data_IF_592131899924
#
_entry.id   IF_592131899924
#
_cell.length_a   1.000
_cell.length_b   1.000
_cell.length_c   1.000
_cell.angle_alpha   90.00
_cell.angle_beta   90.00
_cell.angle_gamma   90.00
#
_symmetry.space_group_name_H-M   'P 1'
#
loop_
_entity.id
_entity.type
_entity.pdbx_description
1 polymer ?
#
# COMPACT_ATOMS: atom_id res chain seq x y z
N UNK A 1 3.46 -6.67 -20.60
CA UNK A 1 3.25 -7.60 -19.13
C UNK A 1 4.60 -7.81 -18.70
N UNK A 2 5.70 -8.15 -19.12
CA UNK A 2 7.18 -8.66 -18.44
C UNK A 2 7.20 -7.61 -17.38
N UNK A 3 7.30 -6.44 -17.84
CA UNK A 3 7.32 -4.98 -17.26
C UNK A 3 6.65 -4.72 -15.83
N UNK A 4 5.60 -5.24 -16.29
CA UNK A 4 4.36 -5.04 -15.25
C UNK A 4 5.13 -6.03 -13.85
N UNK A 5 5.12 -7.12 -14.58
CA UNK A 5 5.56 -8.53 -12.83
C UNK A 5 6.99 -7.83 -12.76
N UNK A 6 8.07 -7.41 -13.33
CA UNK A 6 9.19 -6.89 -12.89
C UNK A 6 9.40 -5.72 -11.48
N UNK A 7 8.32 -4.89 -12.07
CA UNK A 7 8.09 -3.79 -11.32
C UNK A 7 7.15 -4.46 -9.82
N UNK A 8 6.20 -5.08 -9.81
CA UNK A 8 5.66 -5.79 -8.65
C UNK A 8 6.59 -6.76 -8.19
N UNK A 9 7.56 -6.92 -8.72
CA UNK A 9 8.48 -7.81 -7.77
C UNK A 9 9.18 -7.00 -6.76
N UNK A 10 9.96 -5.66 -7.90
CA UNK A 10 10.66 -5.04 -7.29
C UNK A 10 10.24 -4.35 -5.82
N UNK A 11 8.95 -3.55 -6.20
CA UNK A 11 7.80 -2.98 -4.81
C UNK A 11 7.96 -4.05 -3.91
N UNK A 12 7.22 -5.42 -3.93
CA UNK A 12 7.19 -6.04 -2.84
C UNK A 12 8.54 -6.49 -2.31
N UNK A 13 9.42 -6.64 -3.34
CA UNK A 13 10.72 -6.96 -2.31
C UNK A 13 11.12 -5.72 -1.33
N UNK A 14 11.40 -4.75 -1.95
CA UNK A 14 11.58 -3.41 -1.33
C UNK A 14 10.81 -3.31 -0.10
N UNK A 15 9.28 -3.66 -0.08
CA UNK A 15 8.58 -3.94 1.22
C UNK A 15 8.97 -4.60 1.97
N UNK A 16 9.33 -6.25 1.79
CA UNK A 16 9.25 -6.97 2.54
C UNK A 16 10.83 -6.69 3.03
N UNK A 17 11.69 -6.19 2.13
CA UNK A 17 12.93 -5.95 2.93
C UNK A 17 13.29 -5.27 3.96
N UNK A 18 12.23 -4.10 3.56
CA UNK A 18 11.89 -2.75 4.89
C UNK A 18 11.22 -3.10 6.20
N UNK A 19 10.75 -3.59 5.68
CA UNK A 19 9.70 -4.35 6.68
C UNK A 19 10.13 -5.63 7.72
N UNK A 20 10.82 -6.30 6.99
CA UNK A 20 12.06 -7.15 8.07
C UNK A 20 13.21 -6.58 8.56
N UNK A 21 13.66 -5.71 8.49
CA UNK A 21 14.94 -4.77 8.53
C UNK A 21 14.13 -3.90 9.09
N UNK A 22 13.19 -3.36 9.74
CA UNK A 22 12.31 -2.74 11.11
C UNK A 22 12.27 -3.36 11.97
N UNK A 23 11.59 -4.80 11.52
CA UNK A 23 11.60 -5.75 12.46
C UNK A 23 13.21 -6.27 13.62
N UNK A 24 13.87 -6.14 12.83
CA UNK A 24 15.24 -6.48 13.74
C UNK A 24 15.93 -5.81 13.99
N UNK A 25 15.67 -4.17 13.61
CA UNK A 25 16.38 -3.24 14.46
C UNK A 25 15.62 -2.70 15.61
N UNK A 26 14.40 -2.81 15.50
CA UNK A 26 13.29 -1.92 16.63
C UNK A 26 12.44 -2.83 16.80
N UNK A 27 12.05 -3.86 16.81
CA UNK A 27 12.00 -4.74 17.60
C UNK A 27 12.34 -5.13 19.09
N UNK A 28 11.37 -4.48 20.15
CA UNK A 28 11.98 -4.44 21.73
C UNK A 28 12.24 -3.22 22.42
N UNK A 29 12.30 -2.20 21.17
CA UNK A 29 12.46 -0.72 21.35
C UNK A 29 11.56 -0.13 21.81
N UNK A 30 11.92 0.64 23.44
CA UNK A 30 10.55 1.27 24.21
C UNK A 30 10.10 2.25 23.99
N UNK A 31 11.37 2.94 22.76
CA UNK A 31 11.50 4.46 22.18
C UNK A 31 11.45 4.53 20.41
N UNK A 32 10.94 5.24 19.98
CA UNK A 32 10.71 5.77 18.75
C UNK A 32 12.13 6.14 18.00
N UNK A 33 12.60 5.74 17.11
CA UNK A 33 13.47 6.64 16.29
C UNK A 33 13.33 7.59 15.63
N UNK A 34 13.61 8.64 16.33
CA UNK A 34 12.98 10.15 15.75
C UNK A 34 14.06 10.48 14.57
N UNK A 35 13.59 10.01 13.07
CA UNK A 35 14.29 10.20 11.82
C UNK A 35 14.70 11.82 11.86
N UNK A 36 12.94 12.60 11.67
CA UNK A 36 12.39 13.92 11.81
C UNK A 36 11.33 14.42 13.34
N UNK A 37 12.19 14.88 14.27
CA UNK A 37 11.33 15.15 15.31
C UNK A 37 10.18 15.60 15.01
N UNK A 38 9.10 14.78 15.85
CA UNK A 38 7.19 15.52 15.56
C UNK A 38 6.86 15.13 13.51
N UNK A 39 8.25 15.30 13.19
CA UNK A 39 7.34 14.71 11.58
C UNK A 39 7.22 13.57 11.12
N UNK A 40 8.22 12.78 11.44
CA UNK A 40 8.79 11.47 10.56
C UNK A 40 9.53 10.45 11.78
N UNK A 41 9.22 9.44 12.28
CA UNK A 41 9.68 8.52 13.40
C UNK A 41 9.69 7.10 12.62
N UNK A 42 10.32 6.09 12.77
CA UNK A 42 10.38 5.03 12.58
C UNK A 42 10.40 3.86 14.35
N UNK A 43 9.71 2.99 14.03
CA UNK A 43 9.43 2.14 15.47
C UNK A 43 8.51 0.74 14.55
N UNK A 44 8.44 -0.27 15.32
CA UNK A 44 7.77 -1.59 15.27
C UNK A 44 6.29 -1.32 15.60
N UNK A 45 5.58 -2.05 15.36
CA UNK A 45 4.25 -2.21 15.22
C UNK A 45 3.67 -2.84 14.34
N UNK A 46 3.11 -4.04 15.24
CA UNK A 46 2.22 -5.70 14.72
C UNK A 46 0.58 -4.61 14.25
N UNK A 47 0.40 -4.88 13.30
CA UNK A 47 -0.76 -4.55 12.64
C UNK A 47 -2.08 -5.85 12.70
N UNK A 48 -2.67 -5.95 13.40
CA UNK A 48 -3.80 -7.17 13.18
C UNK A 48 -4.68 -6.66 12.23
N UNK A 49 -5.15 -5.68 12.62
CA UNK A 49 -6.20 -4.80 11.28
C UNK A 49 -6.20 -4.49 10.21
N UNK A 50 -6.68 -3.64 9.46
CA UNK A 50 -6.41 -2.74 8.32
C UNK A 50 -6.24 -1.38 8.98
N UNK A 51 -5.97 -0.33 7.69
CA UNK A 51 -5.73 0.82 7.97
C UNK A 51 -6.78 1.19 9.16
N UNK A 52 -6.32 2.42 10.08
CA UNK A 52 -7.25 2.66 11.21
C UNK A 52 -7.82 2.12 12.25
N UNK A 53 -6.87 0.71 12.24
CA UNK A 53 -7.42 -0.60 12.62
C UNK A 53 -8.99 -0.82 13.07
N UNK A 54 -9.31 -0.68 11.43
CA UNK A 54 -10.79 -1.41 11.07
C UNK A 54 -10.25 -2.99 11.01
N UNK A 55 -11.52 -3.80 11.79
CA UNK A 55 -11.27 -5.02 11.81
C UNK A 55 -10.22 -5.76 12.27
N UNK A 56 -9.68 -5.07 13.28
CA UNK A 56 -8.85 -5.54 14.56
C UNK A 56 -9.45 -6.77 14.61
N UNK A 57 -8.02 -7.68 14.77
CA UNK A 57 -8.16 -9.09 14.84
C UNK A 57 -8.87 -10.23 13.76
N UNK A 58 -9.40 -9.39 13.05
CA UNK A 58 -9.84 -10.34 12.23
C UNK A 58 -9.76 -10.65 10.78
N UNK A 59 -8.44 -11.48 11.06
CA UNK A 59 -7.56 -11.75 9.94
C UNK A 59 -8.08 -12.61 8.93
N UNK A 60 -9.14 -13.57 8.90
CA UNK A 60 -9.73 -14.05 7.53
C UNK A 60 -10.68 -13.11 6.87
N UNK A 61 -11.25 -12.34 7.60
CA UNK A 61 -12.05 -11.32 6.70
C UNK A 61 -10.81 -10.58 6.11
N UNK A 62 -9.74 -9.76 6.63
CA UNK A 62 -8.51 -9.43 5.95
C UNK A 62 -8.35 -10.06 4.69
N UNK A 63 -8.23 -11.11 4.70
CA UNK A 63 -7.13 -12.16 3.71
C UNK A 63 -8.06 -12.56 3.06
N UNK A 64 -9.61 -12.35 2.74
CA UNK A 64 -10.49 -12.99 1.96
C UNK A 64 -10.87 -11.63 1.11
N UNK A 65 -10.40 -10.02 1.88
CA UNK A 65 -10.82 -9.04 0.97
C UNK A 65 -9.79 -8.83 0.25
N UNK A 66 -8.26 -9.23 0.77
CA UNK A 66 -7.09 -9.59 0.22
C UNK A 66 -7.28 -10.58 -1.05
N UNK A 67 -7.69 -11.32 -0.83
CA UNK A 67 -7.74 -12.26 -2.21
C UNK A 67 -8.72 -12.08 -3.18
N UNK A 68 -9.95 -11.02 -2.65
CA UNK A 68 -10.60 -10.43 -4.05
C UNK A 68 -10.11 -9.23 -4.72
N UNK A 69 -9.17 -8.75 -3.52
CA UNK A 69 -8.92 -7.44 -4.21
C UNK A 69 -7.72 -8.03 -5.43
N UNK A 70 -6.46 -8.86 -5.12
CA UNK A 70 -5.56 -9.78 -5.83
C UNK A 70 -6.37 -9.96 -7.23
N UNK A 71 -7.30 -10.86 -7.44
CA UNK A 71 -8.43 -11.41 -8.24
C UNK A 71 -8.89 -10.11 -9.29
N UNK A 72 -9.16 -9.17 -8.50
CA UNK A 72 -9.53 -7.90 -9.53
C UNK A 72 -8.67 -7.11 -9.69
N UNK A 73 -7.67 -6.93 -9.14
CA UNK A 73 -6.73 -5.96 -9.55
C UNK A 73 -5.52 -7.28 -10.97
N UNK A 74 -5.85 -8.07 -10.57
CA UNK A 74 -5.02 -8.96 -11.80
C UNK A 74 -5.79 -9.50 -13.05
N UNK A 75 -7.29 -9.03 -13.11
CA UNK A 75 -8.23 -9.33 -13.91
C UNK A 75 -7.97 -7.84 -14.93
N UNK A 76 -7.68 -6.26 -14.00
CA UNK A 76 -7.30 -5.29 -14.54
C UNK A 76 -5.81 -5.53 -14.91
N UNK A 77 -4.91 -6.16 -14.65
CA UNK A 77 -3.34 -6.44 -15.13
C UNK A 77 -3.64 -7.10 -16.68
N UNK A 78 -4.01 -7.06 -17.17
CA UNK A 78 -4.16 -7.72 -18.39
C UNK A 78 -4.70 -6.76 -19.34
N UNK A 79 -5.19 -5.93 -19.24
CA UNK A 79 -4.50 -4.03 -20.01
C UNK A 79 -3.75 -3.28 -19.82
N UNK A 80 -2.66 -3.44 -18.97
CA UNK A 80 -1.26 -2.96 -18.56
C UNK A 80 -1.01 -2.52 -19.79
N UNK A 81 -0.63 -1.52 -20.10
CA UNK A 81 -0.04 -0.91 -21.21
C UNK A 81 0.98 0.42 -21.00
N UNK A 82 2.09 0.23 -20.90
CA UNK A 82 3.14 1.16 -20.32
C UNK A 82 3.51 1.90 -21.58
N UNK A 83 3.08 2.10 -22.59
CA UNK A 83 3.54 2.81 -23.84
C UNK A 83 2.23 3.87 -24.00
N UNK A 84 0.95 3.24 -23.75
CA UNK A 84 -0.28 4.09 -24.10
C UNK A 84 -0.83 4.41 -22.62
N UNK A 85 -1.17 3.51 -21.81
CA UNK A 85 -1.77 3.82 -20.80
C UNK A 85 -0.60 3.81 -19.06
N UNK A 86 -0.01 5.17 -19.20
CA UNK A 86 1.09 4.71 -18.02
C UNK A 86 0.64 4.87 -16.57
N UNK A 87 -0.41 6.00 -16.48
CA UNK A 87 -0.82 5.88 -14.82
C UNK A 87 -2.09 5.16 -14.91
N UNK A 88 -2.65 4.06 -15.63
CA UNK A 88 -3.73 3.43 -15.16
C UNK A 88 -2.27 1.94 -15.26
N UNK A 89 -1.13 1.96 -15.84
CA UNK A 89 -0.60 0.93 -15.33
C UNK A 89 0.65 1.04 -14.30
N UNK A 90 0.80 2.13 -14.11
CA UNK A 90 1.30 1.96 -12.63
C UNK A 90 0.62 2.12 -11.56
N UNK A 91 -0.68 2.50 -11.82
CA UNK A 91 -1.57 2.35 -10.40
C UNK A 91 -1.78 0.76 -10.36
N UNK A 92 -2.30 -0.07 -11.54
CA UNK A 92 -2.84 -1.28 -10.93
C UNK A 92 -1.42 -1.90 -10.91
N UNK A 93 -0.28 -1.73 -11.08
CA UNK A 93 1.20 -2.70 -10.57
C UNK A 93 1.46 -2.25 -8.97
N UNK A 94 1.09 -0.85 -8.46
CA UNK A 94 1.05 -0.55 -7.34
C UNK A 94 0.00 -1.10 -6.63
N UNK A 95 -1.07 -1.37 -6.55
CA UNK A 95 -2.73 -2.28 -6.49
C UNK A 95 -2.01 -3.61 -6.01
N UNK A 96 -1.51 -4.23 -6.98
CA UNK A 96 -0.86 -5.58 -6.98
C UNK A 96 0.03 -5.84 -5.60
N UNK A 97 1.03 -5.01 -5.88
CA UNK A 97 2.15 -4.60 -4.65
C UNK A 97 2.30 -4.51 -3.52
N UNK A 98 1.48 -3.06 -3.36
CA UNK A 98 0.55 -3.18 -2.19
C UNK A 98 -0.15 -4.17 -1.41
N UNK A 99 -0.65 -4.77 -2.37
CA UNK A 99 -1.60 -5.71 -1.35
C UNK A 99 -0.95 -7.37 -1.93
N UNK A 100 -0.08 -7.48 -2.11
CA UNK A 100 0.67 -8.55 -2.09
C UNK A 100 1.67 -8.54 -0.79
N UNK A 101 2.45 -7.19 -0.62
CA UNK A 101 3.37 -6.78 0.14
C UNK A 101 2.34 -7.39 1.62
N UNK A 102 1.54 -6.84 1.76
CA UNK A 102 0.64 -7.15 3.13
C UNK A 102 -0.02 -8.23 3.47
N UNK A 103 -0.59 -8.62 2.34
CA UNK A 103 -0.44 -10.08 2.13
C UNK A 103 0.15 -11.14 2.77
N UNK A 104 1.43 -11.42 2.12
CA UNK A 104 2.30 -11.90 2.66
C UNK A 104 2.67 -11.69 4.21
N UNK A 105 2.74 -10.98 4.80
CA UNK A 105 2.86 -10.38 6.31
C UNK A 105 1.71 -11.78 7.04
N UNK A 106 0.43 -11.16 6.55
CA UNK A 106 -0.47 -11.79 6.85
C UNK A 106 -0.34 -12.88 7.15
N UNK A 107 0.21 -13.43 5.96
CA UNK A 107 0.11 -15.21 5.63
C UNK A 107 1.17 -15.86 6.36
N UNK A 108 2.40 -15.21 6.64
CA UNK A 108 3.28 -15.68 7.17
C UNK A 108 3.01 -15.34 9.05
N UNK A 109 2.83 -13.84 9.59
CA UNK A 109 2.77 -13.43 10.87
C UNK A 109 1.79 -13.42 11.60
N UNK A 110 0.42 -13.44 10.35
CA UNK A 110 -0.64 -13.35 10.72
C UNK A 110 -1.07 -11.54 11.49
N UNK A 111 -0.33 -10.33 11.41
CA UNK A 111 0.03 -9.28 11.20
C UNK A 111 0.79 -8.73 10.32
N UNK A 112 0.67 -7.17 10.12
CA UNK A 112 1.53 -6.80 9.08
C UNK A 112 2.16 -5.99 10.11
N UNK A 113 3.31 -5.33 9.83
CA UNK A 113 5.07 -5.08 9.96
C UNK A 113 4.17 -3.92 9.56
N UNK A 114 4.16 -2.82 10.70
CA UNK A 114 4.09 -1.72 10.20
C UNK A 114 5.59 -0.89 10.87
N UNK A 115 5.75 0.21 10.39
CA UNK A 115 7.38 1.15 10.89
C UNK A 115 7.23 2.93 10.88
N UNK A 116 6.58 3.38 9.99
CA UNK A 116 6.67 4.61 9.66
C UNK A 116 5.25 4.55 10.80
N UNK A 117 6.28 5.88 11.53
CA UNK A 117 5.07 6.72 12.11
C UNK A 117 5.14 8.04 12.05
N UNK A 118 3.94 8.56 12.09
CA UNK A 118 3.44 10.42 11.41
C UNK A 118 3.25 10.76 12.80
N UNK A 119 4.09 11.55 13.37
CA UNK A 119 3.21 12.24 15.22
C UNK A 119 2.57 13.42 14.54
N UNK A 120 2.93 14.46 13.72
CA UNK A 120 2.00 15.46 13.49
C UNK A 120 0.57 15.35 13.10
N UNK A 121 0.30 14.36 12.56
CA UNK A 121 -1.00 13.34 11.95
C UNK A 121 -1.69 13.06 13.54
N UNK A 122 -1.49 12.96 14.59
CA UNK A 122 -1.93 12.67 16.04
C UNK A 122 -2.73 14.11 15.89
N UNK A 123 -2.82 15.60 15.86
CA UNK A 123 -3.77 16.87 15.43
C UNK A 123 -4.43 16.08 15.10
N UNK A 124 -4.76 15.49 14.01
CA UNK A 124 -6.00 15.39 13.19
C UNK A 124 -6.92 14.52 13.52
N UNK A 125 -6.01 13.16 14.02
CA UNK A 125 -6.20 11.79 14.14
C UNK A 125 -6.98 11.48 15.52
N UNK A 126 -6.33 12.17 16.61
CA UNK A 126 -6.83 12.02 17.76
C UNK A 126 -8.31 12.56 18.19
N UNK A 127 -9.03 13.36 17.18
CA UNK A 127 -10.53 13.59 17.80
C UNK A 127 -11.39 12.51 16.95
N UNK A 128 -11.01 11.43 16.08
CA UNK A 128 -11.17 10.70 15.30
C UNK A 128 -11.03 8.90 16.27
N UNK A 129 -10.85 9.42 17.60
CA UNK A 129 -10.12 8.46 18.18
C UNK A 129 -9.14 6.80 17.53
N UNK A 130 -8.27 8.06 16.42
CA UNK A 130 -6.74 7.18 16.08
C UNK A 130 -5.98 7.80 16.99
N UNK A 131 -5.42 6.80 18.18
CA UNK A 131 -3.87 7.50 18.67
C UNK A 131 -3.00 7.44 18.37
N UNK A 132 -2.16 6.91 17.03
CA UNK A 132 -1.23 6.39 15.97
C UNK A 132 -1.88 5.94 14.86
N UNK A 133 -0.76 6.71 13.93
CA UNK A 133 -1.25 5.93 12.94
C UNK A 133 0.15 5.59 11.87
N UNK A 134 0.57 4.30 12.10
CA UNK A 134 1.54 3.32 11.29
C UNK A 134 1.17 3.17 10.14
N UNK A 135 1.96 2.73 9.09
CA UNK A 135 1.95 2.42 7.86
C UNK A 135 3.29 1.59 7.54
N UNK A 136 3.16 0.98 6.43
CA UNK A 136 4.51 0.34 5.36
C UNK A 136 4.68 0.88 4.13
N UNK A 137 5.56 0.41 3.47
CA UNK A 137 5.51 0.97 2.40
C UNK A 137 4.61 0.52 0.90
N UNK A 138 4.05 -0.93 1.23
CA UNK A 138 2.88 -1.18 0.52
C UNK A 138 2.08 -0.37 0.81
N UNK A 139 1.56 0.18 2.25
CA UNK A 139 0.02 1.26 2.07
C UNK A 139 0.53 2.40 1.25
N UNK A 140 2.20 2.96 1.52
CA UNK A 140 2.07 3.86 0.60
C UNK A 140 1.79 3.84 -0.91
N UNK A 141 2.15 2.81 -1.46
CA UNK A 141 2.09 2.16 -2.91
C UNK A 141 0.36 2.30 -3.20
N UNK A 142 -0.63 1.55 -2.23
CA UNK A 142 -1.88 1.37 -2.23
C UNK A 142 -2.37 2.65 -2.40
N UNK A 143 -1.91 3.76 -1.64
CA UNK A 143 -2.54 5.24 -1.28
C UNK A 143 -1.77 5.82 -2.45
N UNK A 144 -1.08 5.74 -3.48
CA UNK A 144 -0.46 5.91 -4.31
C UNK A 144 -0.91 5.56 -5.72
N UNK A 145 -1.58 4.55 -5.71
CA UNK A 145 -2.03 3.91 -6.67
C UNK A 145 -3.77 4.27 -6.70
N UNK A 146 -4.49 4.78 -5.50
CA UNK A 146 -5.73 5.32 -5.29
C UNK A 146 -5.88 6.38 -6.51
N UNK A 147 -4.46 7.42 -6.02
CA UNK A 147 -4.74 8.33 -6.70
C UNK A 147 -4.45 9.30 -8.13
N UNK A 148 -3.67 7.93 -8.75
CA UNK A 148 -3.29 7.33 -9.98
C UNK A 148 -4.38 6.79 -10.55
N UNK A 149 -5.28 6.04 -10.14
CA UNK A 149 -6.24 5.55 -10.70
C UNK A 149 -7.33 6.78 -10.57
N UNK A 150 -7.57 7.42 -9.46
CA UNK A 150 -8.45 8.80 -9.93
C UNK A 150 -8.22 9.43 -11.03
N UNK A 151 -7.28 9.79 -11.01
CA UNK A 151 -6.19 10.25 -12.01
C UNK A 151 -6.93 10.09 -13.44
N UNK A 152 -6.34 8.76 -13.64
CA UNK A 152 -7.03 7.80 -14.90
C UNK A 152 -8.07 8.31 -15.54
N UNK A 153 -9.19 7.54 -14.36
CA UNK A 153 -10.49 7.31 -14.36
C UNK A 153 -11.31 8.63 -14.96
N UNK A 154 -11.15 9.88 -14.25
CA UNK A 154 -11.84 10.67 -14.52
C UNK A 154 -10.87 11.73 -15.33
N UNK A 155 -9.38 12.09 -15.94
CA UNK A 155 -8.84 12.93 -16.22
C UNK A 155 -8.64 12.21 -17.41
N UNK A 156 -7.70 10.84 -17.76
CA UNK A 156 -7.27 10.67 -19.19
C UNK A 156 -7.70 9.67 -20.06
N UNK A 157 -8.69 8.70 -19.16
CA UNK A 157 -9.36 7.86 -19.65
C UNK A 157 -10.05 8.45 -20.87
N UNK A 158 -11.05 9.66 -20.41
CA UNK A 158 -12.08 9.89 -20.94
C UNK A 158 -11.50 11.07 -22.68
N UNK A 159 -10.40 11.53 -22.42
CA UNK A 159 -9.39 12.13 -23.36
C UNK A 159 -9.12 11.23 -24.66
N UNK A 160 -8.39 9.74 -24.20
CA UNK A 160 -8.21 8.78 -24.78
C UNK A 160 -9.54 8.00 -25.56
N UNK A 161 -10.40 8.31 -24.95
CA UNK A 161 -11.39 8.00 -25.63
C UNK A 161 -12.43 8.97 -26.87
N UNK A 162 -12.07 9.90 -26.42
CA UNK A 162 -12.50 11.24 -27.22
C UNK A 162 -11.94 11.28 -28.46
N UNK A 163 -10.33 11.31 -28.47
CA UNK A 163 -9.69 11.42 -29.40
C UNK A 163 -9.48 10.02 -30.12
N UNK A 164 -9.95 8.83 -29.98
CA UNK A 164 -10.54 7.81 -30.97
C UNK A 164 -11.74 7.55 -31.18
N UNK A 165 -12.73 8.47 -31.35
CA UNK A 165 -13.51 8.66 -31.80
C UNK A 165 -13.97 9.56 -33.26
N UNK A 166 -13.03 10.21 -32.66
CA UNK A 166 -12.76 11.77 -34.19
C UNK A 166 -11.86 11.62 -35.04
N UNK A 167 -11.21 10.27 -35.27
CA UNK A 167 -10.26 9.66 -36.19
C UNK A 167 -10.55 8.66 -36.84
#
# INVERSE_FOLDING_TARGET
MFFGFLIIFLLVSFDQITKYTAKFFLEGLNEHVKWIPGVFELSYHENTGASLGILDGQIIILMIVTLIALGIFGYLFLDVDFKHKKVYSFSIVMFIAGTLGNAIDRALLGYVIDFMHYPFLSFILTPLNISNFYNNWADMYLSAAIVLFFIELFFLEPKRKKVGTDA
#
